data_IF_846299663704
#
_entry.id   IF_846299663704
#
_cell.length_a   1.000
_cell.length_b   1.000
_cell.length_c   1.000
_cell.angle_alpha   90.00
_cell.angle_beta   90.00
_cell.angle_gamma   90.00
#
_symmetry.space_group_name_H-M   'P 1'
#
loop_
_entity.id
_entity.type
_entity.pdbx_description
1 polymer ?
#
# COMPACT_ATOMS: atom_id res chain seq x y z
N UNK A 1 35.15 -62.86 -39.25
CA UNK A 1 34.43 -63.66 -38.16
C UNK A 1 33.84 -62.08 -37.28
N UNK A 2 32.97 -61.50 -37.54
CA UNK A 2 32.13 -60.41 -36.26
C UNK A 2 31.29 -61.33 -34.96
N UNK A 3 31.82 -60.51 -34.07
CA UNK A 3 31.44 -60.80 -32.73
C UNK A 3 30.48 -59.64 -32.05
N UNK A 4 29.00 -60.26 -32.22
CA UNK A 4 28.18 -59.05 -31.64
C UNK A 4 28.34 -59.67 -29.97
N UNK A 5 28.25 -57.80 -29.46
CA UNK A 5 28.10 -57.99 -27.48
C UNK A 5 26.31 -57.88 -27.67
N UNK A 6 25.97 -58.53 -27.05
CA UNK A 6 24.45 -58.18 -26.60
C UNK A 6 24.58 -57.19 -25.23
N UNK A 7 24.25 -56.29 -24.53
CA UNK A 7 24.47 -55.31 -23.20
C UNK A 7 23.03 -55.55 -23.14
N UNK A 8 22.88 -56.85 -22.15
CA UNK A 8 21.70 -56.17 -21.25
C UNK A 8 21.58 -54.84 -20.20
N UNK A 9 20.42 -54.35 -20.58
CA UNK A 9 19.81 -53.43 -19.96
C UNK A 9 18.79 -53.81 -18.80
N UNK A 10 19.61 -53.18 -17.46
CA UNK A 10 18.41 -53.49 -16.32
C UNK A 10 17.54 -52.18 -16.07
N UNK A 11 16.07 -52.70 -16.06
CA UNK A 11 15.42 -51.86 -15.24
C UNK A 11 14.79 -51.56 -14.31
N UNK A 12 15.04 -50.89 -13.87
CA UNK A 12 15.04 -50.66 -11.90
C UNK A 12 13.56 -50.02 -12.34
N UNK A 13 12.97 -51.11 -11.70
CA UNK A 13 11.33 -50.28 -11.55
C UNK A 13 11.32 -50.34 -10.30
N UNK A 14 10.88 -48.92 -10.20
CA UNK A 14 10.70 -48.03 -8.50
C UNK A 14 8.96 -48.61 -8.43
N UNK A 15 9.23 -49.28 -7.82
CA UNK A 15 7.30 -49.84 -7.17
C UNK A 15 7.31 -48.35 -6.47
N UNK A 16 6.08 -47.50 -5.97
CA UNK A 16 6.42 -46.40 -5.32
C UNK A 16 4.87 -47.00 -4.57
N UNK A 17 5.12 -47.60 -3.39
CA UNK A 17 4.07 -47.79 -2.36
C UNK A 17 3.38 -46.64 -2.56
N UNK A 18 2.61 -46.66 -2.96
CA UNK A 18 1.09 -44.99 -2.61
C UNK A 18 0.43 -45.48 -1.15
N UNK A 19 1.16 -45.09 0.22
CA UNK A 19 0.23 -45.19 1.49
C UNK A 19 -1.11 -43.87 1.02
N UNK A 20 -1.76 -44.17 0.92
CA UNK A 20 -3.34 -43.46 0.87
C UNK A 20 -3.44 -42.43 2.06
N UNK A 21 -2.74 -41.36 2.24
CA UNK A 21 -3.02 -40.60 2.79
C UNK A 21 -4.46 -40.05 2.39
N UNK A 22 -5.42 -39.70 3.01
CA UNK A 22 -6.59 -39.10 2.35
C UNK A 22 -6.31 -37.86 2.94
N UNK A 23 -5.99 -36.85 1.97
CA UNK A 23 -5.78 -35.90 2.00
C UNK A 23 -6.80 -34.89 2.71
N UNK A 24 -6.67 -33.73 3.46
CA UNK A 24 -8.00 -33.20 4.04
C UNK A 24 -8.04 -32.46 2.87
N UNK A 25 -9.33 -32.28 1.90
CA UNK A 25 -9.85 -31.65 0.91
C UNK A 25 -9.94 -30.00 1.72
N UNK A 26 -9.30 -29.50 1.34
CA UNK A 26 -8.78 -27.81 1.37
C UNK A 26 -10.53 -27.73 0.96
N UNK A 27 -11.82 -27.03 1.90
CA UNK A 27 -13.00 -26.31 1.08
C UNK A 27 -12.65 -25.20 0.50
N UNK A 28 -12.49 -24.93 -0.14
CA UNK A 28 -12.60 -23.97 -0.91
C UNK A 28 -13.22 -22.75 -0.15
N UNK A 29 -13.12 -21.48 -0.17
CA UNK A 29 -14.34 -20.44 0.85
C UNK A 29 -15.53 -20.69 -0.28
N UNK A 30 -16.56 -20.92 0.45
CA UNK A 30 -17.31 -21.10 0.15
C UNK A 30 -18.35 -19.85 -0.50
N UNK A 31 -18.02 -18.19 -0.57
CA UNK A 31 -18.51 -18.05 -1.35
C UNK A 31 -17.89 -17.52 -2.97
N UNK A 32 -16.57 -18.05 -3.52
CA UNK A 32 -16.16 -18.07 -4.73
C UNK A 32 -15.30 -16.78 -4.69
N UNK A 33 -14.99 -15.88 -3.90
CA UNK A 33 -13.99 -14.96 -3.52
C UNK A 33 -12.53 -15.17 -2.75
N UNK A 34 -11.81 -14.40 -3.25
CA UNK A 34 -10.76 -14.34 -2.27
C UNK A 34 -10.90 -14.35 -0.85
N UNK A 35 -10.38 -14.46 -0.49
CA UNK A 35 -10.13 -14.57 1.48
C UNK A 35 -8.65 -14.46 2.08
N UNK A 36 -8.79 -14.30 3.66
CA UNK A 36 -7.83 -14.74 4.47
C UNK A 36 -7.38 -15.75 4.64
N UNK A 37 -6.58 -16.91 4.95
CA UNK A 37 -6.19 -18.17 5.68
C UNK A 37 -5.36 -18.19 6.93
N UNK A 38 -4.93 -18.18 8.02
CA UNK A 38 -3.75 -18.18 8.23
C UNK A 38 -2.88 -17.32 7.70
N UNK A 39 -3.01 -16.08 7.85
CA UNK A 39 -2.45 -15.09 7.85
C UNK A 39 -1.48 -14.76 6.51
N UNK A 40 -2.41 -15.59 5.36
CA UNK A 40 -2.20 -15.46 4.08
C UNK A 40 -3.71 -14.89 3.14
N UNK A 41 -3.43 -14.79 1.47
CA UNK A 41 -4.26 -14.71 0.59
C UNK A 41 -4.53 -15.98 0.29
N UNK A 42 -6.12 -16.07 -0.11
CA UNK A 42 -6.36 -17.50 -0.74
C UNK A 42 -7.32 -16.94 -1.94
N UNK A 43 -6.99 -17.53 -3.08
CA UNK A 43 -7.73 -17.54 -4.55
C UNK A 43 -9.38 -18.37 -3.62
N UNK A 44 -10.43 -18.01 -4.37
CA UNK A 44 -11.47 -19.01 -4.42
C UNK A 44 -11.49 -20.30 -4.23
N UNK A 45 -10.12 -20.84 -4.62
CA UNK A 45 -10.15 -22.34 -4.51
C UNK A 45 -8.94 -22.52 -3.51
N UNK A 46 -9.40 -21.64 -2.47
CA UNK A 46 -8.38 -21.98 -1.35
C UNK A 46 -6.77 -22.26 -1.56
N UNK A 47 -6.16 -21.74 -2.54
CA UNK A 47 -4.62 -21.59 -2.55
C UNK A 47 -3.74 -20.34 -2.70
N UNK A 48 -2.96 -20.62 -2.05
CA UNK A 48 -1.80 -19.26 -1.61
C UNK A 48 -1.99 -18.28 -2.74
N UNK A 49 -2.62 -16.96 -2.58
CA UNK A 49 -2.63 -16.02 -3.68
C UNK A 49 -1.26 -15.28 -3.87
N UNK A 50 -0.24 -14.94 -4.29
CA UNK A 50 0.22 -14.19 -4.55
C UNK A 50 0.33 -13.04 -5.68
N UNK A 51 -0.18 -11.82 -5.19
CA UNK A 51 -0.99 -10.40 -5.82
C UNK A 51 0.76 -9.59 -6.27
N UNK A 52 0.78 -9.54 -7.46
CA UNK A 52 1.79 -9.10 -8.08
C UNK A 52 1.38 -7.57 -9.04
N UNK A 53 1.15 -6.58 -8.80
CA UNK A 53 0.33 -5.54 -9.42
C UNK A 53 1.62 -4.04 -9.19
N UNK A 54 0.15 -3.34 -10.09
CA UNK A 54 1.17 -1.80 -10.33
C UNK A 54 -0.31 -1.02 -9.98
N UNK A 55 -0.06 -0.08 -9.54
CA UNK A 55 -1.15 1.15 -9.09
C UNK A 55 -1.27 1.91 -10.70
N UNK A 56 -2.42 2.42 -10.50
CA UNK A 56 -3.04 2.66 -12.02
C UNK A 56 -4.16 4.10 -10.84
N UNK A 57 -3.78 5.08 -10.87
CA UNK A 57 -4.28 6.47 -10.52
C UNK A 57 -4.35 7.10 -11.36
N UNK A 58 -5.35 8.01 -11.51
CA UNK A 58 -5.67 9.21 -12.48
C UNK A 58 -6.02 10.28 -11.65
N UNK A 59 -5.46 11.34 -11.01
CA UNK A 59 -5.32 12.24 -10.16
C UNK A 59 -6.37 13.71 -10.67
N UNK A 60 -6.42 13.63 -12.20
CA UNK A 60 -6.61 15.06 -12.56
C UNK A 60 -8.67 15.17 -12.55
N UNK A 61 -8.99 15.85 -12.48
CA UNK A 61 -10.58 16.55 -12.34
C UNK A 61 -10.57 16.55 -14.02
N UNK A 62 -10.19 17.42 -14.48
CA UNK A 62 -10.03 17.50 -16.15
C UNK A 62 -10.10 16.60 -17.35
N UNK A 63 -9.43 15.33 -16.75
CA UNK A 63 -9.45 14.07 -17.16
C UNK A 63 -10.46 13.28 -16.46
N UNK A 64 -11.30 13.99 -15.76
CA UNK A 64 -12.43 13.10 -15.04
C UNK A 64 -12.10 12.02 -14.27
N UNK A 65 -10.94 11.84 -13.24
CA UNK A 65 -10.13 11.11 -12.62
C UNK A 65 -10.22 9.50 -13.55
N UNK A 66 -10.23 9.38 -14.88
CA UNK A 66 -10.14 8.42 -15.77
C UNK A 66 -9.03 8.40 -16.96
N UNK A 67 -8.41 7.65 -17.69
CA UNK A 67 -7.82 7.73 -18.58
C UNK A 67 -8.48 7.16 -19.87
N UNK A 68 -8.07 8.37 -20.97
CA UNK A 68 -8.81 8.02 -21.88
C UNK A 68 -8.55 6.73 -22.64
N UNK A 69 -9.44 5.73 -23.24
CA UNK A 69 -8.93 4.28 -23.93
C UNK A 69 -7.97 3.34 -23.33
N UNK A 70 -8.10 3.41 -21.94
CA UNK A 70 -7.36 2.34 -20.89
C UNK A 70 -7.38 0.91 -21.32
N UNK A 71 -8.80 0.61 -21.97
CA UNK A 71 -9.04 -0.74 -22.53
C UNK A 71 -7.96 -1.68 -23.05
N UNK A 72 -7.71 -1.16 -23.61
CA UNK A 72 -6.25 -1.97 -24.26
C UNK A 72 -5.18 -2.44 -23.16
N UNK A 73 -5.26 -1.26 -22.32
CA UNK A 73 -3.96 -1.44 -21.23
C UNK A 73 -4.07 -2.59 -20.20
N UNK A 74 -5.43 -3.06 -19.99
CA UNK A 74 -5.78 -4.19 -19.12
C UNK A 74 -5.32 -5.42 -19.77
N UNK A 75 -5.49 -5.45 -20.97
CA UNK A 75 -4.39 -7.10 -21.65
C UNK A 75 -3.31 -6.95 -21.46
N UNK A 76 -2.60 -5.70 -21.46
CA UNK A 76 -1.17 -5.14 -21.73
C UNK A 76 -0.63 -5.36 -20.17
N UNK A 77 -1.43 -5.03 -18.91
CA UNK A 77 -1.08 -5.29 -17.92
C UNK A 77 -1.27 -7.21 -17.76
N UNK A 78 -2.03 -7.54 -17.91
CA UNK A 78 -1.97 -9.01 -17.74
C UNK A 78 -0.46 -9.91 -18.81
N UNK A 79 -0.92 -9.46 -20.11
CA UNK A 79 0.40 -9.84 -20.87
C UNK A 79 1.97 -9.67 -20.03
N UNK A 80 1.96 -8.42 -18.89
CA UNK A 80 3.16 -8.36 -18.34
C UNK A 80 3.27 -9.32 -16.79
N UNK A 81 2.19 -9.80 -17.09
CA UNK A 81 2.25 -10.66 -15.76
C UNK A 81 1.69 -10.05 -14.54
N UNK A 82 1.00 -9.05 -14.58
CA UNK A 82 -0.19 -8.19 -13.32
C UNK A 82 -1.07 -9.25 -12.94
N UNK A 83 -1.11 -9.22 -11.98
CA UNK A 83 -2.54 -9.85 -11.52
C UNK A 83 -3.10 -9.49 -10.41
N UNK A 84 -2.95 -8.25 -10.50
CA UNK A 84 -3.56 -7.24 -9.52
C UNK A 84 -3.39 -5.90 -9.82
N UNK A 85 -4.14 -4.87 -9.86
CA UNK A 85 -4.24 -3.81 -9.84
C UNK A 85 -4.88 -2.70 -8.53
N UNK A 86 -3.79 -1.79 -8.28
CA UNK A 86 -4.46 -1.01 -7.20
C UNK A 86 -4.86 0.10 -7.84
N UNK A 87 -6.59 0.45 -8.07
CA UNK A 87 -7.08 1.16 -8.58
C UNK A 87 -7.45 2.49 -8.16
N UNK A 88 -7.25 3.47 -7.95
CA UNK A 88 -7.09 4.99 -7.77
C UNK A 88 -8.78 5.53 -8.22
N UNK A 89 -9.58 5.69 -7.00
CA UNK A 89 -10.83 6.12 -7.24
C UNK A 89 -10.53 7.82 -6.16
N UNK A 90 -11.51 9.00 -6.49
CA UNK A 90 -11.53 9.83 -6.11
C UNK A 90 -12.93 10.27 -5.45
N UNK A 91 -12.75 10.69 -4.12
CA UNK A 91 -13.92 10.80 -3.49
C UNK A 91 -14.75 12.13 -3.82
N UNK A 92 -13.86 12.95 -4.51
CA UNK A 92 -14.48 14.32 -5.17
C UNK A 92 -14.76 13.85 -7.06
N UNK A 93 -14.48 13.18 -7.23
CA UNK A 93 -15.29 12.53 -8.11
C UNK A 93 -16.32 11.83 -8.03
N UNK A 94 -16.50 10.80 -7.49
CA UNK A 94 -17.88 10.19 -6.77
C UNK A 94 -18.79 10.78 -6.04
N UNK A 95 -18.82 11.54 -5.23
CA UNK A 95 -19.67 12.63 -4.38
C UNK A 95 -19.75 14.51 -4.91
N UNK A 96 -19.54 14.73 -5.62
CA UNK A 96 -18.90 16.08 -6.06
C UNK A 96 -19.74 17.09 -5.54
N UNK A 97 -20.82 16.63 -4.71
CA UNK A 97 -21.96 17.65 -3.35
C UNK A 97 -22.52 16.58 -2.89
N UNK A 98 -22.53 17.53 -1.50
CA UNK A 98 -23.21 16.44 -0.60
C UNK A 98 -24.36 15.65 -0.99
N UNK A 99 -23.77 14.22 -0.20
CA UNK A 99 -25.10 12.90 -0.64
C UNK A 99 -25.73 12.85 -2.49
N UNK A 100 -24.67 13.45 -3.19
CA UNK A 100 -25.22 13.49 -4.32
C UNK A 100 -24.39 12.76 -5.68
N UNK A 101 -24.27 11.46 -5.73
CA UNK A 101 -22.95 10.33 -6.42
C UNK A 101 -23.34 10.56 -7.85
N UNK A 102 -22.01 10.45 -8.56
CA UNK A 102 -21.22 10.95 -10.05
C UNK A 102 -22.09 9.84 -10.40
N UNK A 103 -23.01 9.46 -10.95
CA UNK A 103 -22.94 8.14 -11.61
C UNK A 103 -22.79 7.80 -13.04
N UNK A 104 -22.20 9.15 -13.85
CA UNK A 104 -21.13 8.85 -15.40
C UNK A 104 -19.59 8.26 -14.45
N UNK A 105 -19.45 9.03 -13.33
CA UNK A 105 -17.69 8.62 -12.84
C UNK A 105 -18.01 7.05 -12.47
N UNK A 106 -18.96 6.68 -11.95
CA UNK A 106 -19.35 5.55 -11.12
C UNK A 106 -19.29 4.15 -12.41
N UNK A 107 -19.99 4.98 -13.58
CA UNK A 107 -20.08 3.89 -14.77
C UNK A 107 -18.84 3.96 -15.60
N UNK A 108 -17.81 4.69 -15.74
CA UNK A 108 -16.25 4.85 -15.89
C UNK A 108 -15.61 3.51 -14.96
N UNK A 109 -15.92 3.74 -13.22
CA UNK A 109 -15.34 2.40 -12.74
C UNK A 109 -16.11 1.21 -12.98
N UNK A 110 -17.35 0.91 -13.43
CA UNK A 110 -18.09 -0.26 -13.72
C UNK A 110 -17.16 -0.62 -15.15
N UNK A 111 -16.80 -0.22 -16.03
CA UNK A 111 -15.84 -0.63 -17.27
C UNK A 111 -14.47 -0.65 -16.31
N UNK A 112 -14.05 -0.81 -15.47
CA UNK A 112 -12.83 -0.49 -15.70
C UNK A 112 -12.69 -2.05 -14.81
N UNK A 113 -13.71 -2.52 -14.02
CA UNK A 113 -14.15 -3.32 -13.31
C UNK A 113 -14.31 -4.78 -14.04
N UNK A 114 -14.92 -4.57 -15.57
CA UNK A 114 -15.42 -5.47 -16.36
C UNK A 114 -13.98 -5.64 -16.94
N UNK A 115 -13.27 -4.92 -17.28
CA UNK A 115 -12.15 -5.24 -17.90
C UNK A 115 -11.26 -6.07 -17.14
N UNK A 116 -10.90 -5.58 -16.23
CA UNK A 116 -9.93 -6.41 -15.02
C UNK A 116 -10.67 -8.32 -15.12
N UNK A 117 -12.08 -8.06 -15.16
CA UNK A 117 -12.66 -9.72 -15.02
C UNK A 117 -12.58 -10.03 -16.38
N UNK A 118 -12.30 -9.33 -17.51
CA UNK A 118 -12.28 -10.18 -18.32
C UNK A 118 -10.80 -10.43 -19.13
N UNK A 119 -10.05 -10.04 -18.39
CA UNK A 119 -8.68 -10.42 -18.21
C UNK A 119 -8.43 -10.98 -16.65
N UNK A 120 -8.72 -11.40 -16.33
CA UNK A 120 -8.58 -12.48 -15.05
C UNK A 120 -7.55 -11.76 -13.78
N UNK A 121 -7.41 -10.21 -13.79
CA UNK A 121 -6.88 -9.15 -12.84
C UNK A 121 -7.80 -9.02 -11.75
N UNK A 122 -7.62 -8.80 -10.64
CA UNK A 122 -7.88 -8.58 -9.35
C UNK A 122 -7.73 -6.90 -9.27
N UNK A 123 -8.81 -6.15 -8.68
CA UNK A 123 -8.71 -4.74 -8.62
C UNK A 123 -8.97 -5.11 -7.21
N UNK A 124 -8.00 -3.73 -6.62
CA UNK A 124 -8.40 -3.05 -5.28
C UNK A 124 -8.45 -1.65 -5.27
N UNK A 125 -10.26 -1.12 -4.99
CA UNK A 125 -10.45 0.11 -5.27
C UNK A 125 -9.91 1.04 -4.29
N UNK A 126 -9.28 1.73 -4.38
CA UNK A 126 -8.23 2.62 -3.56
C UNK A 126 -8.76 4.01 -3.59
N UNK A 127 -9.75 4.48 -2.17
CA UNK A 127 -9.83 5.89 -2.31
C UNK A 127 -8.69 6.83 -1.81
N UNK A 128 -8.08 6.96 -3.04
CA UNK A 128 -6.63 8.05 -3.11
C UNK A 128 -7.00 9.36 -3.23
N UNK A 129 -5.78 9.55 -2.23
CA UNK A 129 -6.10 11.15 -1.81
C UNK A 129 -4.04 11.74 -1.87
N UNK A 130 -4.01 12.75 -2.02
CA UNK A 130 -3.03 13.55 -1.48
C UNK A 130 -3.36 15.22 -1.03
N UNK A 131 -2.71 14.87 0.18
CA UNK A 131 -3.07 16.66 0.73
C UNK A 131 -4.30 16.53 1.41
N UNK A 132 -5.11 15.54 1.50
CA UNK A 132 -6.48 15.84 2.01
C UNK A 132 -7.51 15.87 0.60
N UNK A 133 -7.79 16.68 -0.29
CA UNK A 133 -8.10 16.62 -1.31
C UNK A 133 -8.33 18.03 -2.20
N UNK A 134 -9.09 17.69 -3.74
CA UNK A 134 -8.92 18.81 -4.75
C UNK A 134 -8.59 20.05 -4.43
N UNK A 135 -8.42 20.57 -3.49
CA UNK A 135 -8.01 22.17 -3.27
C UNK A 135 -6.17 21.87 -3.25
N UNK A 136 -5.96 20.87 -2.73
CA UNK A 136 -4.40 21.24 -2.26
C UNK A 136 -3.55 20.15 -3.21
N UNK A 137 -4.44 19.28 -3.52
CA UNK A 137 -3.91 17.92 -4.40
C UNK A 137 -5.05 16.72 -4.91
N UNK A 138 -5.22 16.26 -4.34
CA UNK A 138 -6.47 15.18 -4.85
C UNK A 138 -7.42 14.31 -3.66
N UNK A 139 -8.82 14.08 -3.82
CA UNK A 139 -8.96 12.76 -3.09
C UNK A 139 -10.28 13.89 -2.66
N UNK A 140 -10.92 14.49 -1.85
CA UNK A 140 -11.78 14.84 -0.80
C UNK A 140 -11.91 16.54 -1.74
N UNK A 141 -13.33 16.17 -1.73
CA UNK A 141 -14.34 17.49 -2.81
C UNK A 141 -13.57 18.96 -1.54
N UNK A 142 -14.12 20.16 -2.25
CA UNK A 142 -14.26 21.23 -1.76
C UNK A 142 -14.92 21.47 -0.45
N UNK A 143 -16.27 21.19 -0.59
CA UNK A 143 -16.77 21.38 0.36
C UNK A 143 -16.89 20.73 1.32
N UNK A 144 -15.76 19.26 1.82
CA UNK A 144 -15.34 18.49 2.55
C UNK A 144 -13.79 19.01 2.45
N UNK A 145 -13.51 20.03 2.44
CA UNK A 145 -11.93 20.54 2.65
C UNK A 145 -12.05 21.50 3.80
N UNK A 146 -12.63 21.19 4.61
CA UNK A 146 -12.54 22.29 6.34
C UNK A 146 -11.44 23.11 6.20
N UNK A 147 -10.64 23.23 5.78
CA UNK A 147 -9.24 24.39 6.33
C UNK A 147 -9.77 25.66 6.89
N UNK A 148 -10.83 26.02 7.27
CA UNK A 148 -10.79 27.17 8.31
C UNK A 148 -10.12 28.60 7.63
N UNK A 149 -9.99 28.30 6.23
CA UNK A 149 -9.18 29.44 5.17
C UNK A 149 -8.11 29.89 5.85
N UNK A 150 -7.06 28.83 6.63
CA UNK A 150 -5.90 28.79 6.77
C UNK A 150 -4.95 29.36 5.44
N UNK A 151 -3.66 29.57 5.64
CA UNK A 151 -2.98 29.74 4.35
C UNK A 151 -2.60 28.21 3.96
N UNK A 152 -2.66 28.11 2.65
CA UNK A 152 -1.60 27.00 2.01
C UNK A 152 -0.34 27.21 2.18
N UNK A 153 0.35 26.14 2.58
CA UNK A 153 2.08 26.28 1.87
C UNK A 153 2.47 25.12 1.31
N UNK A 154 3.17 25.47 0.46
CA UNK A 154 4.20 24.36 -0.38
C UNK A 154 5.38 24.06 -0.20
N UNK A 155 6.38 23.23 -0.33
CA UNK A 155 7.65 22.82 -0.24
C UNK A 155 8.03 22.82 -1.20
N UNK A 156 9.50 21.77 -1.66
CA UNK A 156 10.24 21.55 -2.59
C UNK A 156 10.18 19.96 -3.45
N UNK A 157 9.42 19.43 -2.26
CA UNK A 157 8.45 18.16 -2.84
C UNK A 157 7.21 18.53 -2.59
N UNK A 158 6.23 17.96 -3.13
CA UNK A 158 4.96 17.81 -3.15
C UNK A 158 4.12 17.40 -1.67
N UNK A 159 4.98 16.49 -1.01
CA UNK A 159 4.75 16.26 -0.07
C UNK A 159 4.72 16.96 1.31
N UNK A 160 6.03 18.09 1.04
CA UNK A 160 5.93 19.01 2.38
C UNK A 160 5.12 19.49 2.60
N UNK A 161 4.37 19.96 2.10
CA UNK A 161 3.12 20.70 2.66
C UNK A 161 2.08 19.93 3.67
N UNK A 162 2.31 18.58 3.62
CA UNK A 162 1.61 18.01 5.09
C UNK A 162 2.12 18.41 6.24
N UNK A 163 3.59 19.06 6.17
CA UNK A 163 4.24 19.24 6.97
C UNK A 163 4.40 20.71 7.76
N UNK A 164 4.04 21.61 6.52
CA UNK A 164 4.21 23.00 6.60
C UNK A 164 2.88 23.64 6.00
N UNK A 165 1.50 23.01 6.11
CA UNK A 165 0.36 23.69 5.78
C UNK A 165 -0.64 23.29 6.69
N UNK A 166 -0.83 24.60 7.20
CA UNK A 166 -1.63 24.91 7.85
C UNK A 166 -3.43 24.29 7.57
N UNK A 167 -3.67 24.61 6.10
CA UNK A 167 -4.50 24.68 5.86
C UNK A 167 -5.11 22.75 5.14
N UNK A 168 -3.82 22.12 5.00
CA UNK A 168 -3.97 20.88 5.12
C UNK A 168 -4.20 19.86 6.50
N UNK A 169 -2.92 20.46 7.39
CA UNK A 169 -3.38 19.79 8.70
C UNK A 169 -4.65 20.25 8.91
N UNK A 170 -5.14 21.21 8.77
CA UNK A 170 -6.58 21.40 10.10
C UNK A 170 -8.08 21.02 8.55
N UNK A 171 -7.42 20.27 7.30
CA UNK A 171 -8.98 19.41 6.57
C UNK A 171 -8.94 18.39 7.48
N UNK A 172 -7.76 17.96 7.18
CA UNK A 172 -7.60 16.53 7.86
C UNK A 172 -7.66 16.68 9.39
N UNK A 173 -7.73 17.38 10.41
CA UNK A 173 -8.67 17.65 11.79
C UNK A 173 -10.00 17.84 12.01
N UNK A 174 -10.45 18.27 11.21
CA UNK A 174 -11.75 18.20 10.62
C UNK A 174 -12.34 17.29 10.26
N UNK A 175 -12.25 16.38 9.59
CA UNK A 175 -11.98 14.94 9.04
C UNK A 175 -12.20 13.97 10.11
N UNK A 176 -11.38 13.94 11.11
CA UNK A 176 -11.08 13.19 12.16
C UNK A 176 -11.86 13.86 13.25
N UNK A 177 -12.72 14.95 13.88
CA UNK A 177 -13.10 15.31 14.30
C UNK A 177 -14.86 15.05 13.92
N UNK A 178 -15.05 14.64 12.68
CA UNK A 178 -16.16 14.40 11.58
C UNK A 178 -17.21 15.53 12.11
N UNK A 179 -16.65 16.62 11.53
CA UNK A 179 -17.03 17.98 11.64
C UNK A 179 -17.94 18.19 10.15
N UNK A 180 -19.03 18.82 10.65
CA UNK A 180 -20.42 18.87 9.83
C UNK A 180 -20.15 19.30 8.49
N UNK A 181 -20.65 19.20 7.54
CA UNK A 181 -20.53 20.00 6.19
C UNK A 181 -21.85 20.74 6.29
N UNK A 182 -21.89 21.51 4.68
CA UNK A 182 -23.33 22.49 4.80
C UNK A 182 -24.60 22.16 5.22
N UNK A 183 -24.84 20.31 4.98
CA UNK A 183 -26.02 19.74 5.45
C UNK A 183 -25.96 19.68 6.35
N UNK A 184 -25.39 19.35 7.18
CA UNK A 184 -25.05 19.14 8.56
C UNK A 184 -24.58 18.05 9.05
N UNK A 185 -23.95 17.00 7.68
CA UNK A 185 -23.95 15.83 8.36
C UNK A 185 -22.32 15.58 8.02
N UNK A 186 -21.51 14.82 9.07
CA UNK A 186 -20.48 14.66 9.17
C UNK A 186 -19.67 14.45 7.82
N UNK A 187 -18.33 15.53 7.61
CA UNK A 187 -17.90 14.65 6.59
C UNK A 187 -16.97 13.83 6.43
N UNK A 188 -16.47 12.86 7.88
CA UNK A 188 -16.38 11.72 8.24
C UNK A 188 -17.17 10.78 7.60
N UNK A 189 -18.51 11.07 7.89
CA UNK A 189 -19.98 10.35 7.39
C UNK A 189 -20.11 9.96 6.07
N UNK A 190 -19.89 11.07 5.45
CA UNK A 190 -20.29 11.01 4.09
C UNK A 190 -19.13 10.48 3.13
N UNK A 191 -18.10 10.33 3.83
CA UNK A 191 -16.76 9.56 3.06
C UNK A 191 -17.36 7.99 3.68
N UNK A 192 -17.68 7.68 4.49
CA UNK A 192 -17.97 6.16 5.05
C UNK A 192 -19.59 5.98 3.98
N UNK A 193 -20.50 6.99 3.73
CA UNK A 193 -21.36 6.72 2.92
C UNK A 193 -21.12 6.21 1.56
N UNK A 194 -20.07 6.84 1.40
CA UNK A 194 -19.32 6.43 -0.12
C UNK A 194 -19.14 5.18 -0.22
N UNK A 195 -18.46 4.85 0.40
CA UNK A 195 -17.86 3.31 0.90
C UNK A 195 -19.19 2.40 0.81
N UNK A 196 -19.70 2.32 1.76
CA UNK A 196 -20.89 1.62 1.84
C UNK A 196 -22.11 1.79 0.74
N UNK A 197 -22.11 2.46 -0.45
CA UNK A 197 -22.51 2.69 -1.58
C UNK A 197 -21.60 1.82 -2.53
N UNK A 198 -20.65 1.78 -2.88
CA UNK A 198 -19.35 1.45 -3.61
C UNK A 198 -19.52 -0.21 -3.23
N UNK A 199 -19.47 -0.29 -1.79
CA UNK A 199 -19.68 -1.93 -1.69
C UNK A 199 -20.54 -2.52 -2.05
N UNK A 200 -21.99 -1.64 -1.30
CA UNK A 200 -23.42 -2.01 -2.23
C UNK A 200 -23.11 -2.59 -3.88
N UNK A 201 -22.53 -1.86 -4.36
CA UNK A 201 -22.58 -1.79 -6.02
C UNK A 201 -21.61 -3.00 -6.58
N UNK A 202 -20.84 -3.10 -5.66
CA UNK A 202 -19.95 -4.46 -6.19
C UNK A 202 -20.04 -5.71 -5.50
N UNK A 203 -20.87 -5.80 -4.73
CA UNK A 203 -20.65 -6.61 -3.80
C UNK A 203 -20.82 -8.28 -3.94
N UNK A 204 -21.52 -8.56 -5.86
CA UNK A 204 -21.01 -9.85 -6.18
C UNK A 204 -19.82 -9.76 -7.28
N UNK A 205 -19.17 -8.66 -7.48
CA UNK A 205 -18.05 -8.58 -8.17
C UNK A 205 -16.79 -9.70 -7.83
N UNK A 206 -16.06 -10.37 -8.29
CA UNK A 206 -15.43 -10.94 -7.55
C UNK A 206 -14.05 -10.49 -8.49
N UNK A 207 -13.89 -9.68 -9.36
CA UNK A 207 -12.79 -9.08 -9.61
C UNK A 207 -12.46 -7.88 -9.01
N UNK A 208 -13.05 -7.27 -8.10
CA UNK A 208 -12.65 -6.34 -6.96
C UNK A 208 -12.58 -7.17 -6.02
N UNK A 209 -11.42 -7.20 -6.05
CA UNK A 209 -11.08 -8.13 -3.95
C UNK A 209 -10.89 -7.44 -3.16
N UNK A 210 -11.26 -6.36 -3.16
CA UNK A 210 -11.41 -5.21 -1.87
C UNK A 210 -11.15 -4.15 -2.32
N UNK A 211 -11.44 -3.46 -0.87
CA UNK A 211 -11.39 -1.63 -1.02
C UNK A 211 -10.42 -1.85 -0.32
N UNK A 212 -9.30 -0.70 -0.77
CA UNK A 212 -8.08 0.24 0.22
C UNK A 212 -8.91 1.65 0.74
N UNK A 213 -9.34 1.58 2.19
CA UNK A 213 -10.72 2.33 2.10
C UNK A 213 -9.83 3.90 2.73
N UNK A 214 -8.53 4.33 2.39
CA UNK A 214 -7.85 5.38 2.52
C UNK A 214 -6.21 5.25 2.40
N UNK A 215 -5.86 6.35 1.18
CA UNK A 215 -4.61 6.44 0.83
C UNK A 215 -3.77 7.12 2.05
N UNK A 216 -2.63 6.76 2.48
CA UNK A 216 -1.86 7.25 3.32
C UNK A 216 -2.54 8.05 4.82
N UNK A 217 -3.59 7.41 5.67
CA UNK A 217 -4.20 8.24 6.62
C UNK A 217 -3.67 9.63 7.60
N UNK A 218 -3.34 10.26 6.91
CA UNK A 218 -2.66 12.08 7.68
C UNK A 218 -3.36 12.36 9.22
N UNK A 219 -2.16 12.28 10.07
CA UNK A 219 -2.57 12.89 11.58
C UNK A 219 -2.84 14.35 11.64
N UNK A 220 -2.82 15.66 10.59
CA UNK A 220 -3.42 16.46 11.11
C UNK A 220 -2.26 16.97 11.32
N UNK A 221 -2.90 18.09 11.87
CA UNK A 221 -1.76 18.97 13.30
C UNK A 221 -0.94 18.27 14.30
N UNK A 222 -1.40 17.25 14.82
CA UNK A 222 -0.47 16.40 15.04
C UNK A 222 0.86 15.71 14.72
N UNK A 223 0.56 15.86 13.67
CA UNK A 223 2.20 16.09 12.71
C UNK A 223 3.43 17.03 13.23
N UNK A 224 3.13 17.97 13.60
CA UNK A 224 4.17 19.04 14.07
C UNK A 224 4.71 18.28 14.95
N UNK A 225 4.10 17.70 15.90
CA UNK A 225 4.42 16.93 17.07
C UNK A 225 5.82 15.85 16.55
N UNK A 226 5.63 15.18 16.02
CA UNK A 226 5.81 14.12 15.11
C UNK A 226 7.24 14.25 14.76
N UNK A 227 7.23 15.66 13.79
CA UNK A 227 8.13 16.51 13.63
C UNK A 227 8.90 17.06 14.31
N UNK A 228 8.41 17.75 15.34
CA UNK A 228 9.67 18.14 16.49
C UNK A 228 10.36 16.71 17.39
N UNK A 229 9.47 15.55 17.45
CA UNK A 229 10.22 14.19 17.71
C UNK A 229 11.35 13.81 17.10
N UNK A 230 11.14 13.61 15.77
CA UNK A 230 12.22 13.45 14.67
C UNK A 230 13.19 14.43 15.22
N UNK A 231 13.12 15.81 14.92
CA UNK A 231 14.39 17.01 15.41
C UNK A 231 15.11 15.93 16.87
N UNK A 232 14.56 16.21 18.15
CA UNK A 232 15.08 15.84 18.67
C UNK A 232 15.51 14.20 18.79
N UNK A 233 15.11 13.52 18.49
CA UNK A 233 16.15 12.08 18.18
C UNK A 233 17.31 12.00 17.23
N UNK A 234 16.77 12.76 16.50
CA UNK A 234 18.30 13.38 16.03
C UNK A 234 19.63 14.13 16.91
N UNK A 235 19.11 15.16 17.28
CA UNK A 235 19.66 16.03 18.36
C UNK A 235 20.29 14.83 19.68
N UNK A 236 19.29 14.18 19.90
CA UNK A 236 20.15 13.13 20.48
C UNK A 236 20.74 11.61 20.44
N UNK A 237 20.92 11.27 19.10
CA UNK A 237 21.59 10.59 18.57
C UNK A 237 23.19 11.18 18.55
N UNK A 238 23.48 11.98 17.85
CA UNK A 238 24.49 13.14 17.57
C UNK A 238 25.28 13.56 19.36
N UNK A 239 24.39 13.76 20.44
CA UNK A 239 24.49 14.01 21.83
C UNK A 239 25.66 12.66 21.96
N UNK A 240 25.00 11.22 21.87
CA UNK A 240 25.39 10.38 21.76
C UNK A 240 26.83 9.65 21.73
N UNK A 241 26.73 10.54 19.99
CA UNK A 241 27.96 10.37 19.65
C UNK A 241 29.06 11.30 19.68
N UNK A 242 28.99 12.24 20.81
CA UNK A 242 29.67 13.31 21.29
C UNK A 242 29.63 14.17 20.64
N UNK A 243 28.89 15.09 20.12
CA UNK A 243 28.60 16.10 19.56
C UNK A 243 27.67 17.01 20.39
N UNK A 244 28.05 17.10 21.54
CA UNK A 244 27.03 17.84 22.72
C UNK A 244 26.68 19.29 22.35
N UNK A 245 26.97 19.82 21.24
CA UNK A 245 26.93 21.76 20.82
C UNK A 245 25.72 21.84 19.71
N UNK A 246 25.31 20.60 19.59
CA UNK A 246 23.84 20.99 18.98
C UNK A 246 22.57 20.99 19.74
N UNK A 247 21.69 22.28 19.43
CA UNK A 247 20.60 22.32 20.10
C UNK A 247 19.62 22.70 18.88
N UNK A 248 18.34 22.46 19.25
CA UNK A 248 17.05 22.51 18.52
C UNK A 248 17.07 23.77 17.53
N UNK A 249 17.48 24.80 18.24
CA UNK A 249 17.58 26.16 17.01
C UNK A 249 18.21 26.25 15.68
N UNK A 250 19.80 25.61 16.51
CA UNK A 250 20.71 25.01 15.54
C UNK A 250 20.19 24.38 14.49
N UNK A 251 19.59 23.61 14.93
CA UNK A 251 18.82 21.95 14.14
C UNK A 251 17.86 22.75 13.05
N UNK A 252 17.02 23.70 13.49
CA UNK A 252 15.77 24.36 12.84
C UNK A 252 16.37 25.38 12.01
N UNK A 253 17.59 25.89 11.97
CA UNK A 253 18.16 26.85 10.75
C UNK A 253 19.08 25.40 10.07
N UNK A 254 19.61 24.53 9.68
CA UNK A 254 19.93 23.70 9.12
C UNK A 254 18.67 23.32 8.08
N UNK A 255 17.48 23.40 9.32
CA UNK A 255 16.45 22.49 8.09
C UNK A 255 15.65 23.61 7.06
N UNK A 256 15.84 24.91 7.46
CA UNK A 256 15.19 25.81 7.16
C UNK A 256 16.26 26.36 5.50
N UNK A 257 17.70 25.87 5.74
CA UNK A 257 18.70 26.00 4.35
C UNK A 257 18.68 24.83 3.55
N UNK A 258 18.31 24.85 2.37
CA UNK A 258 18.03 24.16 1.29
C UNK A 258 19.25 22.82 1.20
N UNK A 259 20.25 23.44 1.17
CA UNK A 259 21.73 23.15 0.86
C UNK A 259 22.29 22.25 2.25
N UNK A 260 22.19 22.67 3.51
CA UNK A 260 22.21 21.90 4.68
C UNK A 260 21.54 20.93 4.73
N UNK A 261 20.18 21.24 4.63
CA UNK A 261 19.11 20.21 4.48
C UNK A 261 19.06 19.07 3.92
N UNK A 262 19.86 18.85 2.58
CA UNK A 262 20.09 18.09 1.29
C UNK A 262 21.27 17.52 1.96
N UNK A 263 22.37 18.04 2.60
CA UNK A 263 23.44 17.44 3.45
C UNK A 263 23.38 16.45 4.75
N UNK A 264 22.45 17.17 5.56
CA UNK A 264 21.51 16.09 6.29
C UNK A 264 21.37 14.78 6.14
N UNK A 265 20.35 14.96 4.92
CA UNK A 265 19.65 13.94 4.27
C UNK A 265 20.52 12.82 4.13
N UNK A 266 21.51 13.59 3.13
CA UNK A 266 22.84 12.21 2.99
C UNK A 266 23.19 11.89 4.26
N UNK A 267 23.58 12.50 5.58
CA UNK A 267 24.16 12.26 6.59
C UNK A 267 23.35 11.10 7.33
N UNK A 268 21.86 11.33 7.37
CA UNK A 268 20.90 10.19 7.61
C UNK A 268 21.00 8.82 7.09
N UNK A 269 22.10 8.36 6.59
CA UNK A 269 22.20 7.02 5.90
C UNK A 269 22.67 6.28 6.71
N UNK A 270 23.26 6.48 7.77
CA UNK A 270 23.08 5.74 9.00
C UNK A 270 21.66 5.02 9.76
N UNK A 271 21.86 3.60 9.47
CA UNK A 271 20.71 2.94 10.14
C UNK A 271 20.39 3.11 11.39
N UNK A 272 21.30 3.52 12.60
CA UNK A 272 20.99 3.54 13.85
C UNK A 272 20.32 5.20 13.86
N UNK A 273 21.08 5.86 13.51
CA UNK A 273 20.66 7.68 13.29
C UNK A 273 19.23 7.43 12.82
N UNK A 274 18.67 6.83 11.86
CA UNK A 274 17.36 6.78 11.22
C UNK A 274 16.54 6.25 12.15
N UNK A 275 17.02 5.00 12.86
CA UNK A 275 15.98 4.53 13.80
C UNK A 275 15.92 5.01 15.29
N UNK A 276 16.46 5.76 15.86
CA UNK A 276 16.43 6.51 17.08
C UNK A 276 15.38 7.66 16.41
N UNK A 277 15.47 8.47 15.20
CA UNK A 277 14.96 9.62 15.22
C UNK A 277 13.30 8.83 15.14
N UNK A 278 12.90 7.87 14.16
CA UNK A 278 12.13 7.12 13.89
C UNK A 278 11.40 6.69 15.47
N UNK A 279 12.14 6.13 16.25
CA UNK A 279 11.62 5.55 17.71
C UNK A 279 11.06 7.18 18.28
N UNK A 280 11.76 7.86 18.36
CA UNK A 280 11.43 9.42 18.93
C UNK A 280 9.63 9.33 18.40
N UNK A 281 9.37 9.20 17.85
CA UNK A 281 8.07 9.56 17.10
C UNK A 281 6.76 8.81 17.45
N UNK A 282 7.47 6.88 17.66
CA UNK A 282 6.90 5.69 17.59
C UNK A 282 5.53 6.27 18.72
N UNK A 283 5.23 6.62 19.82
CA UNK A 283 4.62 6.85 20.66
C UNK A 283 3.35 7.43 20.27
N UNK A 284 3.82 9.31 19.63
CA UNK A 284 2.33 9.86 19.00
C UNK A 284 1.79 9.41 18.03
N UNK A 285 2.59 8.69 17.07
CA UNK A 285 1.95 7.74 15.74
C UNK A 285 0.95 6.67 16.25
N UNK A 286 1.60 6.00 17.09
CA UNK A 286 1.39 4.89 17.71
C UNK A 286 -0.38 5.02 18.07
N UNK A 287 -0.37 6.62 19.20
CA UNK A 287 -1.81 7.11 20.04
C UNK A 287 -2.68 7.56 18.64
N UNK A 288 -2.08 8.20 17.37
CA UNK A 288 -3.11 8.66 16.55
C UNK A 288 -4.14 6.82 15.66
N UNK A 289 -3.17 6.04 15.88
CA UNK A 289 -3.36 5.15 15.50
C UNK A 289 -4.72 3.96 16.01
N UNK A 290 -4.20 3.95 17.11
CA UNK A 290 -4.69 3.54 18.34
C UNK A 290 -6.24 4.29 18.24
N UNK A 291 -6.42 5.57 18.47
CA UNK A 291 -7.36 6.22 18.35
C UNK A 291 -8.17 6.15 17.14
N UNK A 292 -7.88 7.79 16.87
CA UNK A 292 -8.52 8.32 15.44
C UNK A 292 -8.98 7.15 14.48
N UNK A 293 -7.82 6.27 13.74
CA UNK A 293 -7.28 5.83 12.92
C UNK A 293 -8.01 4.56 12.89
N UNK A 294 -8.07 3.90 14.49
CA UNK A 294 -8.80 2.43 14.70
C UNK A 294 -10.48 2.65 14.72
N UNK A 295 -10.55 3.94 15.27
CA UNK A 295 -11.98 4.33 15.39
C UNK A 295 -13.03 4.44 14.18
N UNK A 296 -12.11 5.36 13.01
CA UNK A 296 -12.40 5.42 11.51
C UNK A 296 -12.73 4.04 10.87
N UNK A 297 -11.69 3.18 11.03
CA UNK A 297 -11.39 1.88 10.97
C UNK A 297 -12.97 1.14 11.12
N UNK A 298 -13.46 1.01 12.27
CA UNK A 298 -14.49 0.02 13.05
C UNK A 298 -15.71 1.08 12.08
N UNK A 299 -15.95 1.64 11.99
CA UNK A 299 -17.59 2.59 11.96
C UNK A 299 -17.01 2.26 10.26
N UNK A 300 -15.60 2.75 9.48
CA UNK A 300 -15.70 1.78 7.84
C UNK A 300 -16.74 0.70 7.57
N UNK A 301 -15.75 -0.04 8.66
CA UNK A 301 -16.50 -1.75 8.40
C UNK A 301 -17.42 -2.39 8.37
N UNK A 302 -18.03 -1.11 9.50
CA UNK A 302 -19.20 -1.63 10.43
C UNK A 302 -20.27 -1.59 9.36
N UNK A 303 -20.10 -0.11 8.19
CA UNK A 303 -21.01 0.47 7.03
C UNK A 303 -21.06 -0.41 5.87
N UNK A 304 -19.33 -1.04 5.36
CA UNK A 304 -19.44 -1.48 4.54
C UNK A 304 -19.91 -2.93 4.91
N UNK A 305 -20.01 -4.18 6.20
CA UNK A 305 -20.39 -4.83 6.19
C UNK A 305 -21.74 -5.08 6.28
N UNK A 306 -22.12 -4.04 6.57
CA UNK A 306 -23.91 -3.89 6.33
C UNK A 306 -24.23 -4.41 4.07
N UNK A 307 -23.97 -4.17 3.71
CA UNK A 307 -23.73 -4.59 2.36
C UNK A 307 -23.18 -5.51 1.74
N UNK A 308 -21.94 -5.85 2.06
CA UNK A 308 -20.56 -6.65 1.80
C UNK A 308 -20.13 -7.26 2.99
N UNK A 309 -20.27 -8.56 2.63
CA UNK A 309 -19.32 -9.57 3.56
C UNK A 309 -18.33 -10.50 3.54
N UNK A 310 -18.09 -10.16 1.66
CA UNK A 310 -17.17 -11.01 0.98
C UNK A 310 -15.80 -10.49 1.11
N UNK A 311 -15.73 -9.43 0.51
CA UNK A 311 -14.80 -8.37 -0.12
C UNK A 311 -13.28 -7.99 1.46
N UNK A 312 -12.47 -8.29 0.64
CA UNK A 312 -10.97 -7.86 1.92
C UNK A 312 -11.32 -6.25 2.30
N UNK A 313 -10.73 -6.03 3.33
CA UNK A 313 -10.34 -4.38 3.88
C UNK A 313 -9.16 -4.48 3.71
N UNK A 314 -8.34 -3.51 3.03
CA UNK A 314 -6.95 -3.31 2.69
C UNK A 314 -6.82 -2.10 3.91
N UNK A 315 -6.15 -2.07 4.97
CA UNK A 315 -6.36 -1.07 6.02
C UNK A 315 -4.66 -0.51 5.91
N UNK A 316 -4.49 1.03 5.71
CA UNK A 316 -3.26 1.16 5.60
C UNK A 316 -2.86 1.96 7.02
N UNK A 317 -1.71 2.14 7.50
CA UNK A 317 -0.86 2.71 7.66
C UNK A 317 -1.10 4.49 8.39
N UNK A 318 -1.01 4.91 9.29
CA UNK A 318 -0.13 6.21 9.27
C UNK A 318 0.89 6.54 8.32
N UNK A 319 0.63 7.72 7.82
CA UNK A 319 1.84 8.27 6.33
C UNK A 319 3.00 7.98 6.96
N UNK A 320 3.09 8.08 8.51
CA UNK A 320 4.71 8.16 8.55
C UNK A 320 5.11 6.78 8.85
N UNK A 321 4.24 5.47 9.26
CA UNK A 321 4.56 4.46 9.13
C UNK A 321 5.18 3.98 8.06
N UNK A 322 4.94 4.77 6.66
CA UNK A 322 6.03 4.40 5.50
C UNK A 322 7.35 4.36 5.58
N UNK A 323 7.94 4.87 6.43
CA UNK A 323 9.53 4.95 6.48
C UNK A 323 9.78 4.14 7.83
N UNK A 324 9.05 3.41 8.05
CA UNK A 324 9.31 2.05 8.72
C UNK A 324 8.51 2.35 10.49
N UNK A 325 8.12 3.36 11.02
CA UNK A 325 7.39 3.27 12.33
C UNK A 325 6.50 2.30 12.62
N UNK A 326 6.20 1.52 13.92
CA UNK A 326 5.47 0.39 14.23
C UNK A 326 4.16 0.42 13.93
N UNK A 327 3.33 0.35 12.89
CA UNK A 327 1.96 0.47 13.05
C UNK A 327 1.48 -0.20 14.04
N UNK A 328 0.11 0.59 14.68
CA UNK A 328 -0.47 0.27 16.02
C UNK A 328 -2.02 0.03 15.90
N UNK A 329 -2.65 0.35 14.46
CA UNK A 329 -4.04 0.28 14.75
C UNK A 329 -4.87 -0.87 14.90
N UNK A 330 -5.65 -0.98 15.24
CA UNK A 330 -7.10 -2.74 16.17
C UNK A 330 -7.48 -2.59 14.98
N UNK A 331 -6.82 -3.68 14.71
CA UNK A 331 -8.53 -4.74 13.71
C UNK A 331 -9.85 -4.25 13.88
N UNK A 332 -10.69 -3.83 13.08
CA UNK A 332 -12.12 -3.59 13.64
C UNK A 332 -12.79 -5.00 13.53
N UNK A 333 -13.58 -4.93 14.49
CA UNK A 333 -14.07 -5.63 15.14
C UNK A 333 -15.99 -6.11 14.56
N UNK A 334 -16.67 -7.46 14.71
CA UNK A 334 -17.99 -7.03 14.73
C UNK A 334 -18.76 -6.92 16.21
N UNK A 335 -20.04 -7.09 16.17
CA UNK A 335 -20.78 -6.44 17.26
C UNK A 335 -20.48 -7.68 17.93
N UNK A 336 -19.44 -8.73 18.30
CA UNK A 336 -19.43 -9.72 19.51
C UNK A 336 -17.77 -9.49 19.62
N UNK A 337 -17.38 -8.54 19.40
CA UNK A 337 -15.73 -8.10 19.58
C UNK A 337 -14.98 -9.25 18.80
N UNK A 338 -15.37 -9.98 17.67
CA UNK A 338 -14.83 -10.78 17.07
C UNK A 338 -13.89 -10.05 15.91
N UNK A 339 -12.79 -9.77 15.52
CA UNK A 339 -12.43 -9.04 14.69
C UNK A 339 -12.04 -9.68 13.27
N UNK A 340 -12.66 -8.45 11.90
CA UNK A 340 -12.79 -9.12 11.09
C UNK A 340 -11.81 -10.22 10.26
N UNK A 341 -12.17 -10.93 9.66
CA UNK A 341 -11.18 -11.90 9.35
C UNK A 341 -11.00 -11.59 7.46
N UNK A 342 -11.43 -10.65 7.17
CA UNK A 342 -11.53 -9.86 5.73
C UNK A 342 -10.11 -8.72 6.01
N UNK A 343 -9.49 -8.39 6.85
CA UNK A 343 -8.65 -7.54 7.12
C UNK A 343 -7.26 -7.98 6.00
N UNK A 344 -6.56 -6.62 5.67
CA UNK A 344 -4.74 -6.88 5.20
C UNK A 344 -4.51 -5.58 5.90
N UNK A 345 -3.73 -5.90 5.72
CA UNK A 345 -2.34 -4.84 6.01
C UNK A 345 -1.69 -4.30 4.67
N UNK A 346 -2.17 -3.13 4.76
CA UNK A 346 -1.85 -2.24 3.32
C UNK A 346 -0.97 -1.41 3.88
N UNK A 347 0.57 -1.45 3.59
CA UNK A 347 1.57 -1.40 3.66
C UNK A 347 1.98 -0.27 2.57
N UNK A 348 2.49 0.83 2.68
CA UNK A 348 3.59 1.72 1.96
C UNK A 348 4.68 1.65 2.29
N UNK A 349 5.95 1.56 1.59
CA UNK A 349 7.07 1.52 1.70
C UNK A 349 8.31 2.23 1.20
N UNK A 350 8.26 3.57 1.27
CA UNK A 350 9.16 4.78 1.25
C UNK A 350 10.72 4.92 1.77
N UNK A 351 11.54 5.00 1.31
CA UNK A 351 12.80 5.69 2.38
C UNK A 351 12.57 7.22 2.31
N UNK A 352 12.57 8.17 3.32
CA UNK A 352 12.67 9.22 3.23
C UNK A 352 13.51 10.46 1.77
N UNK A 353 13.82 9.78 1.41
CA UNK A 353 14.45 10.19 -0.04
C UNK A 353 13.57 10.07 -1.75
N UNK A 354 12.68 9.30 -1.00
CA UNK A 354 11.65 9.70 -2.21
C UNK A 354 11.42 10.36 -2.46
N UNK A 355 11.32 10.61 -4.05
CA UNK A 355 10.75 12.27 -4.68
C UNK A 355 12.01 13.39 -4.63
N UNK A 356 12.63 12.44 -4.50
CA UNK A 356 14.44 13.32 -4.53
C UNK A 356 15.45 12.92 -5.75
N UNK A 357 17.03 13.43 -5.66
CA UNK A 357 17.75 12.86 -6.64
C UNK A 357 18.31 11.67 -5.63
N UNK A 358 18.10 12.23 -4.43
CA UNK A 358 18.74 11.05 -3.96
C UNK A 358 18.05 9.46 -4.37
N UNK A 359 16.86 9.43 -4.23
CA UNK A 359 16.09 8.18 -4.81
C UNK A 359 16.49 7.41 -5.77
N UNK A 360 17.86 7.65 -6.68
CA UNK A 360 18.71 7.04 -6.92
C UNK A 360 19.62 5.58 -6.18
N UNK A 361 19.78 5.69 -5.33
CA UNK A 361 20.60 5.65 -4.27
C UNK A 361 20.30 5.75 -3.01
N UNK A 362 18.85 4.97 -3.03
CA UNK A 362 18.69 4.64 -1.23
C UNK A 362 19.30 3.75 -0.32
N UNK A 363 19.07 4.38 0.84
CA UNK A 363 19.52 3.65 1.99
C UNK A 363 19.09 2.06 1.77
N UNK A 364 19.80 1.28 1.29
CA UNK A 364 19.63 0.15 1.54
C UNK A 364 19.10 -0.78 2.67
N UNK A 365 20.26 -0.29 3.64
CA UNK A 365 19.84 -0.68 5.19
C UNK A 365 18.47 -0.19 5.34
N UNK A 366 18.28 1.06 5.21
CA UNK A 366 16.53 1.63 5.65
C UNK A 366 15.69 1.20 4.94
N UNK A 367 15.98 0.82 3.85
CA UNK A 367 14.54 -0.14 2.85
C UNK A 367 14.86 -1.69 3.55
N UNK A 368 15.87 -2.06 4.02
CA UNK A 368 15.86 -3.54 5.03
C UNK A 368 15.37 -3.38 6.20
N UNK A 369 15.25 -2.08 6.58
CA UNK A 369 14.01 -1.88 8.10
C UNK A 369 13.18 -1.73 7.73
N UNK A 370 12.59 -0.87 6.93
CA UNK A 370 11.24 -0.49 6.27
C UNK A 370 10.45 -1.52 6.32
N UNK A 371 10.87 -2.30 5.28
CA UNK A 371 10.13 -3.81 4.95
C UNK A 371 10.14 -4.71 6.25
N UNK A 372 11.54 -4.61 7.37
CA UNK A 372 11.09 -5.64 8.85
C UNK A 372 10.17 -5.03 9.28
N UNK A 373 9.67 -3.63 9.24
CA UNK A 373 8.73 -3.00 10.49
C UNK A 373 7.36 -3.21 10.20
N UNK A 374 7.31 -2.65 8.77
CA UNK A 374 5.95 -3.26 8.12
C UNK A 374 5.94 -5.13 8.23
N UNK A 375 6.68 -5.85 8.12
CA UNK A 375 6.21 -6.99 8.10
C UNK A 375 5.95 -7.64 9.73
N UNK A 376 6.59 -6.82 10.51
CA UNK A 376 6.16 -7.14 11.85
C UNK A 376 5.39 -6.73 12.51
N UNK A 377 4.70 -5.26 12.08
CA UNK A 377 3.27 -4.55 11.86
C UNK A 377 1.93 -5.97 11.88
N UNK A 378 2.58 -6.46 10.30
CA UNK A 378 1.62 -7.38 10.05
C UNK A 378 1.92 -9.02 10.77
N UNK A 379 2.71 -8.88 11.42
CA UNK A 379 2.38 -10.39 11.72
C UNK A 379 2.11 -10.14 13.46
N UNK A 380 1.71 -9.57 14.02
CA UNK A 380 1.51 -9.11 15.22
C UNK A 380 0.14 -8.84 15.39
N UNK A 381 -0.35 -8.38 14.39
CA UNK A 381 -1.79 -8.12 14.10
C UNK A 381 -2.14 -9.59 13.79
N UNK A 382 -1.92 -11.10 13.25
CA UNK A 382 -2.51 -11.79 12.56
C UNK A 382 -2.72 -11.24 11.43
N UNK A 383 -2.66 -10.33 10.15
CA UNK A 383 -2.85 -9.96 8.90
C UNK A 383 -1.91 -10.67 8.08
N UNK A 384 -2.66 -11.05 6.36
CA UNK A 384 -1.37 -10.92 5.49
C UNK A 384 -1.60 -9.31 5.21
N UNK A 385 -0.18 -9.08 4.67
CA UNK A 385 0.15 -7.65 4.40
C UNK A 385 -0.05 -7.74 2.73
N UNK A 386 -0.23 -6.63 2.24
CA UNK A 386 0.26 -6.33 0.41
C UNK A 386 1.23 -5.09 1.10
N UNK A 387 2.45 -4.93 0.04
CA UNK A 387 2.59 -3.63 -0.17
C UNK A 387 1.84 -2.42 -1.28
N UNK A 388 1.17 -1.78 -0.55
CA UNK A 388 -0.07 -0.98 -1.36
C UNK A 388 1.20 -0.32 -1.96
N UNK A 389 1.95 0.65 -1.90
CA UNK A 389 3.16 1.28 -2.49
C UNK A 389 4.47 1.09 -2.60
N UNK A 390 5.34 1.35 -3.28
CA UNK A 390 6.51 1.23 -3.53
C UNK A 390 7.11 1.54 -4.84
N UNK A 391 8.49 1.82 -4.80
CA UNK A 391 9.37 2.16 -5.89
C UNK A 391 9.04 3.88 -6.23
N UNK A 392 8.11 4.40 -7.11
CA UNK A 392 8.11 6.21 -7.40
C UNK A 392 9.40 6.13 -8.22
N UNK A 393 9.35 5.38 -8.80
CA UNK A 393 10.71 5.39 -10.25
C UNK A 393 10.50 6.69 -11.04
N UNK A 394 10.75 8.05 -11.45
CA UNK A 394 11.11 8.61 -12.53
C UNK A 394 11.40 8.25 -13.16
N UNK A 395 11.30 9.17 -14.46
CA UNK A 395 11.81 9.26 -15.64
C UNK A 395 13.55 9.97 -15.65
N UNK A 396 14.27 9.42 -16.63
CA UNK A 396 15.90 10.34 -16.96
C UNK A 396 17.05 9.54 -16.24
N UNK A 397 16.40 8.61 -14.66
CA UNK A 397 17.28 7.67 -14.28
C UNK A 397 17.66 6.54 -14.28
N UNK A 398 18.70 5.45 -13.84
CA UNK A 398 18.29 3.97 -13.79
C UNK A 398 18.46 3.86 -11.92
N UNK A 399 16.90 3.40 -11.74
CA UNK A 399 16.49 2.83 -10.86
C UNK A 399 16.53 0.95 -10.46
N UNK A 400 17.44 0.80 -11.71
CA UNK A 400 17.53 -0.74 -11.73
C UNK A 400 18.20 -1.75 -10.28
N UNK A 401 19.04 -1.20 -9.56
CA UNK A 401 19.38 -1.59 -8.27
C UNK A 401 18.36 -1.46 -7.38
N UNK A 402 18.14 -0.32 -6.98
CA UNK A 402 16.81 0.12 -6.31
C UNK A 402 15.86 -0.97 -6.07
N UNK A 403 15.04 -0.86 -7.66
CA UNK A 403 14.13 -2.05 -8.14
C UNK A 403 14.40 -3.29 -7.72
N UNK A 404 15.86 -4.03 -8.03
CA UNK A 404 15.96 -5.19 -7.72
C UNK A 404 16.14 -5.17 -5.95
N UNK A 405 16.42 -4.52 -5.69
CA UNK A 405 16.06 -4.62 -3.99
C UNK A 405 15.10 -5.05 -3.57
N UNK A 406 13.96 -3.94 -3.84
CA UNK A 406 12.95 -3.78 -3.36
C UNK A 406 11.90 -4.88 -3.33
N UNK A 407 12.34 -5.39 -4.94
CA UNK A 407 11.61 -6.74 -5.20
C UNK A 407 12.33 -8.12 -4.53
N UNK A 408 13.14 -7.90 -4.47
CA UNK A 408 13.95 -8.72 -3.63
C UNK A 408 13.22 -9.12 -2.06
N UNK A 409 13.24 -7.94 -1.40
CA UNK A 409 12.61 -7.75 0.22
C UNK A 409 11.27 -8.58 0.04
N UNK A 410 10.37 -7.90 -1.18
CA UNK A 410 9.14 -7.92 -1.50
C UNK A 410 9.10 -9.75 -1.44
N UNK A 411 9.81 -10.58 -2.00
CA UNK A 411 9.48 -11.66 -2.45
C UNK A 411 10.29 -12.76 -0.86
N UNK A 412 11.55 -12.14 -0.32
CA UNK A 412 11.88 -12.88 0.53
C UNK A 412 10.50 -12.77 2.22
N UNK A 413 9.77 -11.50 1.88
CA UNK A 413 9.06 -11.93 3.60
C UNK A 413 7.44 -12.30 2.47
N UNK A 414 7.70 -12.75 1.56
CA UNK A 414 6.19 -13.00 0.49
C UNK A 414 5.11 -12.47 0.70
N UNK A 415 5.45 -10.79 0.32
CA UNK A 415 4.21 -9.91 0.31
C UNK A 415 3.75 -9.68 -0.84
N UNK A 416 2.44 -9.90 -0.85
CA UNK A 416 1.57 -8.99 -2.31
C UNK A 416 2.12 -7.45 -2.09
N UNK A 417 2.49 -6.94 -3.74
CA UNK A 417 2.22 -5.98 -3.28
C UNK A 417 1.96 -4.78 -5.12
N UNK A 418 1.71 -3.80 -5.37
CA UNK A 418 1.37 -2.66 -6.10
C UNK A 418 2.54 -2.10 -6.64
N UNK A 419 2.81 -1.87 -7.71
CA UNK A 419 4.13 -0.90 -7.67
C UNK A 419 3.42 0.66 -7.93
N UNK A 420 4.47 1.55 -7.43
CA UNK A 420 3.79 3.02 -7.96
C UNK A 420 4.72 3.52 -8.85
N UNK A 421 4.17 3.70 -10.14
CA UNK A 421 2.83 3.39 -10.42
C UNK A 421 2.96 3.08 -12.09
N UNK A 422 1.73 2.98 -12.51
CA UNK A 422 1.63 2.90 -14.00
C UNK A 422 2.34 4.36 -14.63
N UNK A 423 2.72 4.40 -15.97
CA UNK A 423 2.83 5.44 -16.73
C UNK A 423 3.50 5.33 -18.14
N UNK A 424 2.42 6.26 -19.20
CA UNK A 424 2.67 5.98 -20.27
C UNK A 424 4.49 5.71 -20.79
N UNK A 425 4.75 4.66 -21.50
CA UNK A 425 5.94 4.23 -21.97
C UNK A 425 6.99 3.36 -20.93
N UNK A 426 6.30 2.79 -19.33
CA UNK A 426 7.09 2.21 -18.28
C UNK A 426 7.80 1.29 -18.41
N UNK A 427 7.50 0.39 -20.23
CA UNK A 427 7.99 -0.97 -20.26
C UNK A 427 9.21 -0.23 -20.85
N UNK A 428 9.91 0.61 -21.39
CA UNK A 428 10.81 1.25 -21.57
C UNK A 428 12.05 1.20 -21.01
N UNK A 429 11.68 1.50 -19.51
CA UNK A 429 12.02 1.03 -18.42
C UNK A 429 13.28 0.30 -18.16
N UNK A 430 14.42 0.24 -17.48
CA UNK A 430 15.71 -0.96 -17.61
C UNK A 430 15.30 -1.54 -16.45
N UNK A 431 14.57 -1.15 -15.58
CA UNK A 431 14.16 -1.77 -14.49
C UNK A 431 12.80 -3.34 -14.96
N UNK A 432 12.23 -3.00 -15.69
CA UNK A 432 10.59 -3.11 -16.32
C UNK A 432 10.51 -4.74 -16.06
N UNK A 433 11.28 -5.36 -16.75
CA UNK A 433 11.68 -6.77 -17.21
C UNK A 433 12.05 -7.16 -16.08
N UNK A 434 12.67 -6.89 -14.88
CA UNK A 434 13.12 -7.88 -13.74
C UNK A 434 12.52 -7.77 -12.68
N UNK A 435 11.77 -6.48 -12.95
CA UNK A 435 10.59 -6.19 -11.64
C UNK A 435 9.24 -6.14 -11.94
N UNK A 436 8.74 -5.58 -12.66
CA UNK A 436 7.10 -5.36 -13.54
C UNK A 436 6.49 -6.73 -14.17
N UNK A 437 7.28 -7.21 -14.81
CA UNK A 437 7.05 -8.06 -16.01
C UNK A 437 7.67 -9.18 -15.84
N UNK A 438 8.19 -9.35 -13.89
CA UNK A 438 8.88 -10.81 -13.99
C UNK A 438 8.21 -11.87 -13.51
N UNK A 439 8.96 -13.12 -13.70
CA UNK A 439 8.28 -14.69 -13.27
C UNK A 439 8.19 -14.79 -11.86
N UNK A 440 7.06 -14.83 -11.33
CA UNK A 440 6.86 -14.97 -10.02
C UNK A 440 5.58 -16.40 -9.72
N UNK A 441 4.97 -16.60 -8.70
CA UNK A 441 4.13 -18.11 -8.26
C UNK A 441 3.03 -17.01 -8.27
N UNK A 442 2.21 -17.10 -9.22
CA UNK A 442 0.86 -16.58 -9.39
C UNK A 442 -0.10 -17.19 -8.19
N UNK A 443 -0.03 -18.34 -7.88
CA UNK A 443 -0.81 -19.21 -6.87
C UNK A 443 -0.22 -20.71 -6.47
N UNK A 444 -0.66 -20.66 -5.51
CA UNK A 444 0.35 -22.21 -4.95
C UNK A 444 -0.42 -23.08 -4.38
N UNK A 445 -0.91 -24.19 -5.25
CA UNK A 445 -1.61 -25.37 -3.92
C UNK A 445 -0.90 -25.87 -2.93
N UNK A 446 -1.25 -24.97 -1.80
CA UNK A 446 -0.34 -25.59 -0.53
C UNK A 446 0.23 -24.24 0.60
N UNK A 447 1.63 -24.51 0.92
CA UNK A 447 2.17 -23.09 1.58
C UNK A 447 3.61 -22.99 0.80
N UNK A 448 3.81 -21.88 0.29
CA UNK A 448 4.33 -20.79 -0.41
C UNK A 448 5.48 -21.19 1.04
N UNK A 449 6.40 -21.35 1.30
CA UNK A 449 7.59 -21.26 1.85
C UNK A 449 8.46 -20.25 1.15
N UNK A 450 9.08 -20.36 -0.13
CA UNK A 450 9.86 -19.44 -0.67
C UNK A 450 10.35 -18.71 -2.11
N UNK A 451 10.26 -18.08 -2.57
CA UNK A 451 10.60 -17.43 -4.15
C UNK A 451 11.39 -16.80 -4.45
N UNK A 452 12.29 -16.76 -5.54
CA UNK A 452 12.56 -15.79 -6.19
C UNK A 452 13.19 -15.63 -7.57
N UNK A 453 12.97 -14.33 -8.11
CA UNK A 453 13.20 -14.09 -9.33
C UNK A 453 14.71 -13.45 -9.86
N UNK A 454 15.57 -13.50 -9.29
CA UNK A 454 16.92 -13.00 -9.47
C UNK A 454 17.30 -13.43 -10.32
N UNK A 455 17.62 -14.91 -10.33
CA UNK A 455 17.86 -15.51 -11.23
C UNK A 455 17.74 -16.73 -12.29
N UNK A 456 16.62 -16.15 -12.68
CA UNK A 456 15.14 -17.19 -12.67
C UNK A 456 14.41 -17.14 -11.75
N UNK A 457 13.06 -17.94 -12.36
CA UNK A 457 12.21 -18.34 -11.27
C UNK A 457 12.46 -19.57 -9.93
N UNK A 458 12.81 -19.18 -9.37
CA UNK A 458 12.95 -20.35 -8.30
C UNK A 458 11.49 -20.41 -7.02
N UNK A 459 11.10 -21.28 -6.88
CA UNK A 459 10.16 -21.69 -6.12
C UNK A 459 10.26 -23.16 -4.99
N UNK A 460 9.77 -22.57 -3.75
CA UNK A 460 9.53 -24.06 -2.73
C UNK A 460 7.92 -23.75 -2.40
N UNK A 461 7.67 -25.09 -2.06
CA UNK A 461 6.21 -24.89 -1.22
C UNK A 461 5.98 -26.09 -0.56
N UNK A 462 5.07 -26.35 0.20
CA UNK A 462 4.91 -27.65 0.56
C UNK A 462 2.87 -27.64 0.76
N UNK A 463 2.93 -28.95 0.21
CA UNK A 463 1.52 -29.32 0.33
C UNK A 463 0.79 -29.68 1.93
#
# INVERSE_FOLDING_TARGET
MKKYYWGIGAALLCIFWGTGCTRPVREAPASGFASVRNEILVDSLGRELVLNGINHVTKSPEDRYVYPNDEQLFKEFRNWGINCIRYGINWDGLEPEPGQYNESYLQEIDRRVRWAEENGIYLILDMHQDLFGRKFGNGAPEWATLDESLPHATGEVWSDSYLISPAVQKSFDNFWANSPAKDGTGIQDHYINVWGMLAERYADCKSVIGFDVMNEPFMGTQAQAVFQQFMEGYIQYLHKHGQTQVSPEAMTAVWDNEDQRAELMNQLTDKEAFTEILHAASETVSRFEQNELSRFYQKLRDRIRQADKNHLLFLEHNYFCNMGIKSSFHIPADTNGKPDSLCVYAAHAYDWVVDTDAAVNPGYERLDFIFSQLTASARERHLPALVGEWGAFYLGKSYLQSARHQIGLIEKYKLGHTYWCWWKDIETQDYFSSVISRPYPQVVNGQLLSYSSTDGLTCQWKE
#
